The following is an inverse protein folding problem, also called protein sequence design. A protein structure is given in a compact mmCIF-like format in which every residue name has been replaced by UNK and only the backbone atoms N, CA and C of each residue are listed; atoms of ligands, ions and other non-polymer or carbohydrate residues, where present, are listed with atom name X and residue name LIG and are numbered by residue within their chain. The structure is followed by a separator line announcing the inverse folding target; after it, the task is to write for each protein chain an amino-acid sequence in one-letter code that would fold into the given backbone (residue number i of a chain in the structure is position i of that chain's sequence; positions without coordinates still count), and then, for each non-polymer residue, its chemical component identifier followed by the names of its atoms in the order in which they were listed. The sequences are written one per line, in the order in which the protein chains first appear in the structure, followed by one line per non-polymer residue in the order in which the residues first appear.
data_IF_413041549719
#
_entry.id   IF_413041549719
#
_cell.length_a   1.000
_cell.length_b   1.000
_cell.length_c   1.000
_cell.angle_alpha   90.00
_cell.angle_beta   90.00
_cell.angle_gamma   90.00
#
_symmetry.space_group_name_H-M   'P 1'
#
loop_
_entity.id
_entity.type
_entity.pdbx_description
1 polymer ?
#
# COMPACT_ATOMS: atom_id res chain seq x y z
N UNK A 1 -36.19 -25.92 2.69
CA UNK A 1 -36.47 -24.78 2.60
C UNK A 1 -35.35 -24.23 4.23
N UNK A 2 -34.08 -24.01 3.05
CA UNK A 2 -33.26 -23.82 4.64
C UNK A 2 -33.17 -21.99 5.00
N UNK A 3 -33.80 -21.90 6.08
CA UNK A 3 -33.93 -20.61 6.98
C UNK A 3 -33.21 -19.86 6.11
N UNK A 4 -34.20 -18.41 6.17
CA UNK A 4 -32.49 -17.13 5.72
C UNK A 4 -31.76 -17.37 6.87
N UNK A 5 -32.26 -17.55 8.12
CA UNK A 5 -31.28 -17.52 9.14
C UNK A 5 -30.02 -17.78 9.25
N UNK A 6 -30.00 -19.35 8.20
CA UNK A 6 -28.63 -19.82 7.83
C UNK A 6 -27.89 -19.32 7.69
N UNK A 7 -28.31 -18.52 6.03
CA UNK A 7 -27.53 -17.79 5.23
C UNK A 7 -27.13 -16.38 6.03
N UNK A 8 -27.29 -15.53 6.70
CA UNK A 8 -27.50 -14.21 7.98
C UNK A 8 -26.56 -15.07 8.46
N UNK A 9 -26.42 -15.83 8.96
CA UNK A 9 -24.89 -16.31 10.12
C UNK A 9 -24.09 -16.67 9.35
N UNK A 10 -23.86 -17.13 8.32
CA UNK A 10 -22.87 -17.28 7.20
C UNK A 10 -22.28 -16.18 6.88
N UNK A 11 -22.73 -15.51 6.56
CA UNK A 11 -22.32 -13.56 6.27
C UNK A 11 -21.85 -13.10 7.27
N UNK A 12 -22.74 -13.34 7.96
CA UNK A 12 -21.96 -12.97 9.16
C UNK A 12 -20.13 -13.53 10.42
N UNK A 13 -20.52 -14.54 9.71
CA UNK A 13 -19.34 -15.32 10.13
C UNK A 13 -18.11 -14.95 9.44
N UNK A 14 -18.52 -14.57 7.79
CA UNK A 14 -17.90 -14.90 7.09
C UNK A 14 -16.75 -13.06 6.79
N UNK A 15 -17.51 -12.12 7.31
CA UNK A 15 -17.65 -10.71 7.91
C UNK A 15 -16.01 -10.70 8.82
N UNK A 16 -16.47 -11.61 9.70
CA UNK A 16 -15.85 -11.29 10.93
C UNK A 16 -14.88 -12.19 10.61
N UNK A 17 -14.51 -13.61 9.93
CA UNK A 17 -13.15 -13.60 9.70
C UNK A 17 -12.74 -12.97 8.78
N UNK A 18 -13.30 -12.54 7.56
CA UNK A 18 -12.38 -11.22 6.89
C UNK A 18 -11.31 -10.21 7.68
N UNK A 19 -12.55 -9.63 8.79
CA UNK A 19 -11.50 -8.70 9.86
C UNK A 19 -10.60 -9.31 10.15
N UNK A 20 -10.65 -10.17 11.05
CA UNK A 20 -9.40 -11.43 11.69
C UNK A 20 -8.50 -11.85 10.52
N UNK A 21 -8.97 -11.59 9.63
CA UNK A 21 -7.49 -12.46 8.54
C UNK A 21 -7.06 -11.27 8.00
N UNK A 22 -7.30 -10.28 7.74
CA UNK A 22 -6.79 -8.87 6.79
C UNK A 22 -6.62 -7.75 8.08
N UNK A 23 -7.03 -7.86 9.49
CA UNK A 23 -6.80 -6.68 10.33
C UNK A 23 -6.01 -7.17 11.52
N UNK A 24 -5.09 -6.69 11.82
CA UNK A 24 -4.39 -7.18 12.93
C UNK A 24 -4.77 -6.40 14.34
N UNK A 25 -5.55 -5.73 13.72
CA UNK A 25 -6.11 -4.90 15.61
C UNK A 25 -7.53 -5.77 16.29
N UNK A 26 -7.88 -6.76 15.57
CA UNK A 26 -8.71 -7.43 16.68
C UNK A 26 -7.55 -8.79 17.97
N UNK A 27 -7.88 -7.84 18.87
CA UNK A 27 -7.75 -8.89 20.07
C UNK A 27 -8.42 -9.93 20.17
N UNK A 28 -7.74 -10.91 20.71
CA UNK A 28 -8.61 -12.09 20.98
C UNK A 28 -9.90 -12.04 21.78
N UNK A 29 -10.05 -10.85 23.01
CA UNK A 29 -11.05 -10.44 23.45
C UNK A 29 -12.04 -10.25 22.88
N UNK A 30 -12.12 -9.46 21.68
CA UNK A 30 -13.23 -8.78 20.24
C UNK A 30 -13.82 -10.02 20.22
N UNK A 31 -13.02 -11.08 19.70
CA UNK A 31 -13.56 -12.03 19.15
C UNK A 31 -14.20 -13.05 20.38
N UNK A 32 -13.99 -12.77 21.46
CA UNK A 32 -14.79 -13.53 22.70
C UNK A 32 -16.13 -12.29 23.00
N UNK A 33 -16.38 -11.21 22.89
CA UNK A 33 -17.20 -10.37 22.81
C UNK A 33 -17.99 -10.00 21.76
N UNK A 34 -18.08 -10.67 20.64
CA UNK A 34 -18.72 -10.87 19.18
C UNK A 34 -19.02 -12.37 19.35
N UNK A 35 -18.70 -13.07 19.97
CA UNK A 35 -19.36 -14.46 19.81
C UNK A 35 -19.97 -14.68 21.12
N UNK A 36 -20.12 -13.94 22.23
CA UNK A 36 -20.97 -13.81 23.28
C UNK A 36 -21.94 -12.83 22.95
N UNK A 37 -22.09 -12.00 22.05
CA UNK A 37 -23.37 -10.79 21.44
C UNK A 37 -24.29 -11.73 20.39
N UNK A 38 -23.50 -12.33 19.93
CA UNK A 38 -24.34 -13.63 19.16
C UNK A 38 -24.91 -14.40 19.95
N UNK A 39 -24.84 -15.05 21.09
CA UNK A 39 -25.27 -15.98 21.92
C UNK A 39 -26.26 -15.55 22.52
N UNK A 40 -26.16 -14.34 23.05
CA UNK A 40 -27.24 -13.21 23.39
C UNK A 40 -28.41 -12.51 22.37
N UNK A 41 -27.93 -12.01 21.48
CA UNK A 41 -28.89 -12.14 20.63
C UNK A 41 -30.04 -13.65 19.93
N UNK A 42 -28.88 -15.01 20.01
CA UNK A 42 -29.69 -16.28 19.21
C UNK A 42 -30.57 -16.28 20.01
N UNK A 43 -30.71 -16.43 21.99
CA UNK A 43 -31.56 -16.03 23.22
C UNK A 43 -32.52 -15.25 23.22
N UNK A 44 -32.02 -14.00 22.47
CA UNK A 44 -33.60 -13.33 22.32
C UNK A 44 -34.05 -13.24 21.70
N UNK A 45 -33.68 -13.24 19.97
CA UNK A 45 -34.67 -13.49 18.55
C UNK A 45 -35.35 -15.03 18.98
N UNK A 46 -34.85 -16.00 19.32
CA UNK A 46 -35.14 -17.43 19.71
C UNK A 46 -36.49 -17.55 20.53
N UNK A 47 -37.07 -16.84 20.91
CA UNK A 47 -38.47 -17.08 21.47
C UNK A 47 -39.36 -18.47 20.98
N UNK A 48 -38.46 -19.70 21.82
CA UNK A 48 -39.59 -20.51 21.67
C UNK A 48 -40.58 -20.29 22.52
N UNK A 49 -42.21 -20.14 21.42
CA UNK A 49 -43.71 -20.12 22.46
C UNK A 49 -44.22 -20.83 23.53
N UNK A 50 -43.45 -21.93 24.00
CA UNK A 50 -43.23 -22.69 24.97
C UNK A 50 -42.53 -22.44 26.24
N UNK A 51 -41.62 -21.41 26.12
CA UNK A 51 -40.95 -20.70 27.80
C UNK A 51 -41.55 -19.75 28.29
N UNK A 52 -42.44 -19.50 29.38
CA UNK A 52 -43.00 -18.26 29.65
C UNK A 52 -41.96 -17.51 30.30
N UNK A 53 -40.81 -17.42 30.26
CA UNK A 53 -39.51 -16.97 30.55
C UNK A 53 -39.03 -15.66 29.54
N UNK A 54 -39.49 -14.42 29.14
CA UNK A 54 -38.69 -13.68 28.28
C UNK A 54 -36.72 -13.27 29.03
N UNK A 55 -36.48 -13.45 28.34
CA UNK A 55 -34.70 -13.46 28.80
C UNK A 55 -34.47 -12.21 28.44
N UNK A 56 -34.41 -11.33 29.28
CA UNK A 56 -34.33 -9.74 29.25
C UNK A 56 -32.86 -9.60 29.86
N UNK A 57 -31.72 -9.36 29.13
CA UNK A 57 -30.45 -9.17 29.15
C UNK A 57 -30.46 -7.80 30.11
N UNK A 58 -29.94 -8.40 31.31
CA UNK A 58 -29.58 -7.17 32.46
C UNK A 58 -28.44 -6.00 31.68
N UNK A 59 -29.07 -4.60 32.32
CA UNK A 59 -28.46 -3.71 31.35
C UNK A 59 -27.02 -3.62 31.86
N UNK A 60 -26.21 -4.06 32.53
CA UNK A 60 -24.59 -4.34 32.89
C UNK A 60 -24.30 -4.74 31.88
N UNK A 61 -25.12 -5.91 30.96
CA UNK A 61 -24.41 -7.04 30.24
C UNK A 61 -24.53 -5.75 28.73
N UNK A 62 -25.54 -5.32 28.47
CA UNK A 62 -26.08 -4.27 27.56
C UNK A 62 -24.97 -2.68 27.73
N UNK A 63 -24.29 -2.64 28.44
CA UNK A 63 -23.69 -1.63 28.78
C UNK A 63 -22.20 -2.23 28.32
N UNK A 64 -21.74 -3.34 29.06
CA UNK A 64 -20.86 -3.43 28.44
C UNK A 64 -20.35 -4.15 27.12
N UNK A 65 -21.37 -4.77 26.69
CA UNK A 65 -21.26 -4.89 24.86
C UNK A 65 -21.17 -3.73 24.36
N UNK A 66 -21.93 -3.10 24.61
CA UNK A 66 -21.86 -1.39 23.91
C UNK A 66 -20.34 -0.72 23.82
N UNK A 67 -19.91 -0.67 24.93
CA UNK A 67 -18.75 -0.07 25.77
C UNK A 67 -17.46 -1.12 24.75
N UNK A 68 -17.67 -2.26 24.71
CA UNK A 68 -16.53 -3.10 24.12
C UNK A 68 -16.63 -2.87 22.60
N UNK A 69 -18.02 -2.50 22.12
CA UNK A 69 -18.18 -2.26 20.38
C UNK A 69 -17.78 -0.80 20.34
N UNK A 70 -17.76 0.09 21.39
CA UNK A 70 -17.49 1.73 21.15
C UNK A 70 -15.62 1.28 21.05
N UNK A 71 -14.68 0.76 22.33
CA UNK A 71 -13.74 1.23 22.52
C UNK A 71 -13.13 -0.19 21.60
N UNK A 72 -13.27 -1.06 20.82
CA UNK A 72 -12.81 -1.68 20.05
C UNK A 72 -13.18 -1.76 18.14
N UNK A 73 -14.41 -0.96 17.89
CA UNK A 73 -14.61 -0.73 16.33
C UNK A 73 -14.68 0.46 16.00
N UNK A 74 -15.41 1.56 17.33
CA UNK A 74 -16.28 2.75 16.62
C UNK A 74 -15.25 3.50 17.46
N UNK A 75 -14.24 3.63 18.70
CA UNK A 75 -13.28 5.13 18.84
C UNK A 75 -11.86 4.02 17.76
N UNK A 76 -11.88 3.14 17.56
CA UNK A 76 -10.50 3.05 16.86
C UNK A 76 -10.93 3.17 15.48
N UNK A 77 -9.75 4.03 14.61
CA UNK A 77 -8.96 4.80 13.44
C UNK A 77 -9.71 3.37 12.48
N UNK A 78 -10.13 4.02 11.33
CA UNK A 78 -10.73 2.51 10.37
C UNK A 78 -9.87 1.44 10.03
N UNK A 79 -10.54 0.24 10.58
CA UNK A 79 -9.17 -0.78 10.63
C UNK A 79 -8.71 -1.44 9.20
N UNK A 80 -9.54 -0.60 8.05
CA UNK A 80 -9.41 -0.58 6.59
C UNK A 80 -9.28 0.02 5.75
N UNK A 81 -8.09 0.40 5.17
CA UNK A 81 -8.05 1.45 4.24
C UNK A 81 -8.55 0.83 3.15
N UNK A 82 -9.34 1.16 1.96
CA UNK A 82 -9.17 0.95 0.43
C UNK A 82 -9.16 1.96 -0.20
N UNK A 83 -8.84 3.25 0.10
CA UNK A 83 -7.87 4.23 -0.94
C UNK A 83 -7.33 5.24 -0.06
N UNK A 84 -6.44 4.69 -0.09
CA UNK A 84 -5.08 5.02 0.33
C UNK A 84 -4.93 6.87 0.16
N UNK A 85 -4.76 7.17 -1.37
CA UNK A 85 -4.74 8.40 -1.68
C UNK A 85 -5.48 9.58 -0.70
N UNK A 86 -7.12 8.91 -0.45
CA UNK A 86 -8.11 10.23 0.08
C UNK A 86 -7.67 10.17 1.43
N UNK A 87 -6.40 9.40 1.89
CA UNK A 87 -6.48 9.39 3.56
C UNK A 87 -5.48 9.87 3.61
N UNK A 88 -4.29 10.13 2.61
CA UNK A 88 -3.04 10.69 2.95
C UNK A 88 -2.74 11.99 1.91
N UNK A 89 -4.05 12.85 1.70
CA UNK A 89 -3.63 13.94 0.91
C UNK A 89 -2.49 14.93 2.25
N UNK A 90 -3.22 15.37 2.84
CA UNK A 90 -2.38 15.95 3.93
C UNK A 90 -0.99 15.65 4.28
N UNK A 91 -0.37 14.38 4.33
CA UNK A 91 0.37 13.78 4.67
C UNK A 91 1.23 14.28 3.30
N UNK A 92 0.87 13.46 2.27
CA UNK A 92 1.63 14.01 0.83
C UNK A 92 2.18 15.33 1.28
N UNK A 93 0.94 16.36 1.05
CA UNK A 93 1.69 17.93 1.10
C UNK A 93 2.51 17.97 2.86
N UNK A 94 2.51 17.62 3.60
CA UNK A 94 3.49 17.51 4.47
C UNK A 94 4.67 17.08 4.63
N UNK A 95 5.19 15.90 3.74
CA UNK A 95 6.54 15.12 3.46
C UNK A 95 6.86 16.21 2.03
N UNK A 96 6.02 16.66 1.50
CA UNK A 96 6.25 17.64 0.06
C UNK A 96 7.03 19.31 0.49
N UNK A 97 6.71 20.20 1.56
CA UNK A 97 6.83 21.03 2.21
C UNK A 97 8.14 20.96 3.30
N UNK A 98 8.10 19.45 3.41
CA UNK A 98 9.26 19.33 4.47
C UNK A 98 10.75 19.19 3.98
N UNK A 99 10.51 18.13 2.89
CA UNK A 99 11.88 17.32 2.31
C UNK A 99 12.42 18.33 1.39
N UNK A 100 13.27 18.78 1.31
CA UNK A 100 14.42 19.82 0.31
C UNK A 100 14.72 18.81 -0.35
N UNK A 101 13.83 17.82 -1.20
CA UNK A 101 13.30 17.29 -2.65
C UNK A 101 13.64 15.61 -2.19
N UNK A 102 13.91 14.88 -3.35
CA UNK A 102 13.95 13.44 -3.17
C UNK A 102 15.06 13.08 -2.48
N UNK A 103 15.30 12.56 -1.55
CA UNK A 103 16.88 12.60 -0.52
C UNK A 103 17.63 11.15 -0.44
N UNK A 104 18.04 11.32 0.57
CA UNK A 104 18.73 9.76 0.34
C UNK A 104 18.21 8.35 1.23
N UNK A 105 19.01 7.74 0.63
CA UNK A 105 18.48 6.31 0.99
C UNK A 105 17.89 6.59 2.58
N UNK A 106 18.26 6.59 3.45
CA UNK A 106 18.08 6.51 5.00
C UNK A 106 17.14 7.17 5.17
N UNK A 107 16.53 8.47 4.63
CA UNK A 107 15.67 9.26 5.00
C UNK A 107 13.93 8.28 4.36
N UNK A 108 14.38 8.03 3.05
CA UNK A 108 13.31 7.47 2.46
C UNK A 108 12.54 6.41 3.10
N UNK A 109 13.58 5.04 3.46
CA UNK A 109 13.36 4.38 4.42
C UNK A 109 12.74 4.65 5.63
N UNK A 110 13.52 5.41 6.55
CA UNK A 110 12.90 5.91 7.66
C UNK A 110 11.25 6.38 7.57
N UNK A 111 10.88 7.35 6.57
CA UNK A 111 9.36 7.67 6.16
C UNK A 111 8.76 6.45 5.74
N UNK A 112 9.42 5.39 5.28
CA UNK A 112 8.60 3.99 4.80
C UNK A 112 8.28 3.31 5.82
N UNK A 113 9.11 3.59 6.78
CA UNK A 113 8.84 2.61 8.10
C UNK A 113 7.22 3.85 8.75
N UNK A 114 7.47 4.43 9.17
CA UNK A 114 6.45 5.45 9.26
C UNK A 114 4.94 5.04 8.46
N UNK A 115 4.76 5.38 7.48
CA UNK A 115 4.03 4.91 6.52
C UNK A 115 3.70 3.18 6.29
N UNK A 116 4.33 2.78 6.45
CA UNK A 116 4.19 1.22 6.77
C UNK A 116 3.20 1.05 7.86
N UNK A 117 3.78 1.54 8.68
CA UNK A 117 2.63 1.25 10.40
C UNK A 117 1.94 2.14 10.72
N UNK A 118 1.62 3.42 9.71
CA UNK A 118 0.42 4.23 9.75
C UNK A 118 -0.54 3.82 9.19
N UNK A 119 -0.28 3.09 8.02
CA UNK A 119 -1.12 2.48 6.86
C UNK A 119 -1.47 1.62 6.11
N UNK A 120 0.03 1.00 5.39
CA UNK A 120 -0.10 -0.10 4.90
C UNK A 120 -0.11 -1.53 5.38
N UNK A 121 0.09 -1.63 6.71
CA UNK A 121 -0.15 -2.80 7.55
C UNK A 121 -1.96 -2.87 7.52
N UNK A 122 -2.74 -1.83 7.30
CA UNK A 122 -4.15 -1.92 7.02
C UNK A 122 -4.76 -1.94 5.97
N UNK A 123 -3.91 -2.28 4.66
CA UNK A 123 -4.42 -2.45 3.36
C UNK A 123 -4.77 -4.29 2.73
N UNK A 124 -5.39 -3.95 2.25
CA UNK A 124 -5.38 -5.60 1.56
C UNK A 124 -4.91 -5.45 0.12
N UNK A 125 -4.12 -6.42 -0.07
CA UNK A 125 -3.40 -6.56 -1.21
C UNK A 125 -4.01 -5.63 -2.66
N UNK A 126 -5.16 -5.87 -2.97
CA UNK A 126 -6.69 -5.15 -4.09
C UNK A 126 -6.32 -3.47 -3.77
N UNK A 127 -6.36 -2.90 -2.57
CA UNK A 127 -6.07 -1.95 -1.90
C UNK A 127 -4.80 -1.16 -2.14
N UNK A 128 -3.42 -1.90 -1.87
CA UNK A 128 -2.27 -2.15 -2.25
C UNK A 128 -2.29 -1.40 -3.38
N UNK A 129 -2.52 -2.73 -4.49
CA UNK A 129 -2.45 -2.71 -5.88
C UNK A 129 -3.01 -1.53 -6.24
N UNK A 130 -4.40 -0.90 -5.87
CA UNK A 130 -4.88 0.21 -6.49
C UNK A 130 -4.49 1.47 -6.52
N UNK A 131 -3.83 1.84 -5.01
CA UNK A 131 -2.79 2.93 -4.24
C UNK A 131 -1.44 2.82 -5.05
N UNK A 132 -1.32 2.04 -4.84
CA UNK A 132 0.69 1.97 -6.14
C UNK A 132 0.24 1.90 -7.72
N UNK A 133 -1.22 1.89 -7.83
CA UNK A 133 -1.50 2.78 -9.72
C UNK A 133 -1.31 3.76 -9.52
N UNK A 134 -1.91 4.77 -8.63
CA UNK A 134 -2.73 5.59 -8.00
C UNK A 134 -0.99 6.69 -8.10
N UNK A 135 -0.08 6.22 -7.12
CA UNK A 135 1.07 6.81 -6.78
C UNK A 135 1.54 6.82 -7.93
N UNK A 136 1.84 6.12 -9.08
CA UNK A 136 3.33 5.66 -9.83
C UNK A 136 2.33 6.67 -10.86
N UNK A 137 0.77 6.23 -11.17
CA UNK A 137 0.36 7.64 -12.39
C UNK A 137 0.82 8.77 -12.22
N UNK A 138 0.24 9.45 -10.60
CA UNK A 138 0.82 10.83 -10.34
C UNK A 138 2.33 11.50 -10.47
N UNK A 139 2.67 9.98 -10.22
CA UNK A 139 4.78 10.24 -10.15
C UNK A 139 4.78 10.60 -11.59
N UNK A 140 4.57 10.34 -13.00
CA UNK A 140 5.23 9.87 -13.46
C UNK A 140 4.14 10.19 -15.02
N UNK A 141 3.20 10.47 -14.67
CA UNK A 141 2.40 10.21 -15.90
C UNK A 141 1.58 11.21 -16.16
N UNK A 142 0.85 12.30 -15.26
CA UNK A 142 -0.26 12.93 -14.52
C UNK A 142 0.67 14.48 -14.66
N UNK A 143 0.59 15.52 -15.14
CA UNK A 143 1.89 16.56 -15.74
C UNK A 143 0.47 17.63 -14.59
N UNK A 144 1.00 18.12 -13.59
CA UNK A 144 -0.22 19.28 -13.81
C UNK A 144 0.91 20.23 -12.03
N UNK A 145 0.18 21.16 -11.45
CA UNK A 145 0.78 22.10 -10.87
C UNK A 145 0.78 21.10 -9.32
N UNK A 146 -0.23 21.13 -9.14
CA UNK A 146 -0.65 20.12 -7.85
C UNK A 146 0.25 18.47 -7.84
N UNK A 147 0.33 18.34 -8.69
CA UNK A 147 1.24 16.74 -8.93
C UNK A 147 2.80 17.43 -8.54
N UNK A 148 3.05 18.56 -8.80
CA UNK A 148 4.34 18.76 -8.86
C UNK A 148 5.16 19.41 -7.81
N UNK A 149 4.14 20.28 -7.22
CA UNK A 149 4.07 20.55 -6.09
C UNK A 149 4.52 19.91 -5.24
N UNK A 150 3.49 18.61 -5.10
CA UNK A 150 3.66 17.34 -4.28
C UNK A 150 4.37 16.20 -4.62
N UNK A 151 5.34 16.62 -5.45
CA UNK A 151 6.22 15.22 -6.36
C UNK A 151 6.92 14.11 -5.37
N UNK A 152 7.10 14.80 -4.16
CA UNK A 152 8.37 14.72 -3.15
C UNK A 152 7.29 13.62 -1.96
N UNK A 153 6.64 14.15 -1.27
CA UNK A 153 5.28 13.81 -0.82
C UNK A 153 5.10 12.31 -1.52
N UNK A 154 4.32 12.50 -2.91
CA UNK A 154 4.05 10.97 -3.71
C UNK A 154 4.82 10.07 -4.25
N UNK A 155 6.14 10.56 -4.25
CA UNK A 155 6.99 9.51 -4.19
C UNK A 155 7.63 8.70 -2.87
N UNK A 156 7.42 9.30 -1.89
CA UNK A 156 7.68 8.68 -1.15
C UNK A 156 6.51 7.94 -0.57
N UNK A 157 5.25 7.92 -0.82
CA UNK A 157 4.05 7.23 -0.75
C UNK A 157 4.20 5.88 -1.86
N UNK A 158 4.72 5.89 -2.86
CA UNK A 158 5.08 4.93 -4.44
C UNK A 158 6.16 4.29 -3.93
N UNK A 159 7.35 4.86 -2.86
CA UNK A 159 8.43 4.20 -2.20
C UNK A 159 8.06 3.37 -1.21
N UNK A 160 7.24 3.91 -0.83
CA UNK A 160 6.75 2.91 0.89
C UNK A 160 5.92 1.84 0.59
N UNK A 161 4.82 2.35 -0.76
CA UNK A 161 4.27 0.54 -1.10
C UNK A 161 5.03 -0.14 -1.93
N UNK A 162 6.28 0.53 -2.67
CA UNK A 162 6.78 -0.62 -3.00
C UNK A 162 7.44 -1.41 -2.51
N UNK A 163 8.50 -1.02 -1.53
CA UNK A 163 9.13 -1.49 -0.46
C UNK A 163 8.14 -2.28 0.38
N UNK A 164 6.99 -2.05 0.92
CA UNK A 164 6.01 -2.56 1.64
C UNK A 164 5.83 -4.06 0.62
N UNK A 165 4.83 -3.86 -0.76
CA UNK A 165 5.18 -5.22 -0.94
C UNK A 165 6.16 -6.31 -1.61
N UNK A 166 7.47 -5.46 -1.72
CA UNK A 166 8.80 -6.41 -1.74
C UNK A 166 8.48 -7.37 0.04
N UNK A 167 8.50 -6.42 0.80
CA UNK A 167 8.81 -7.22 1.89
C UNK A 167 7.45 -8.31 2.64
N UNK A 168 6.67 -8.11 2.07
CA UNK A 168 5.51 -8.55 2.04
C UNK A 168 5.33 -10.02 0.83
N UNK A 169 6.78 -9.98 0.11
CA UNK A 169 6.26 -11.28 -1.09
C UNK A 169 5.06 -10.86 -2.12
N UNK A 170 4.72 -9.59 -2.36
CA UNK A 170 3.91 -9.50 -2.88
C UNK A 170 4.67 -8.69 -4.71
N UNK A 171 5.30 -9.48 -5.34
CA UNK A 171 6.24 -9.67 -6.17
C UNK A 171 5.41 -9.37 -7.55
N UNK A 172 4.69 -10.05 -7.74
CA UNK A 172 3.66 -10.26 -8.72
C UNK A 172 2.47 -9.11 -8.96
N UNK A 173 2.78 -8.24 -7.68
CA UNK A 173 2.30 -6.69 -8.35
C UNK A 173 2.81 -5.96 -9.40
N UNK A 174 3.95 -6.64 -9.61
CA UNK A 174 5.19 -5.87 -10.26
C UNK A 174 4.78 -6.39 -12.09
N UNK A 175 4.46 -7.50 -11.71
CA UNK A 175 3.93 -8.34 -13.28
C UNK A 175 2.70 -7.90 -13.68
N UNK A 176 1.74 -7.25 -12.75
CA UNK A 176 -0.40 -6.96 -13.25
C UNK A 176 0.07 -6.25 -14.75
N UNK A 177 -0.51 -6.50 -15.65
CA UNK A 177 -1.12 -5.59 -16.63
C UNK A 177 -0.83 -4.11 -16.90
N UNK A 178 -2.12 -3.71 -15.71
CA UNK A 178 -2.37 -2.54 -15.42
C UNK A 178 -1.12 -1.59 -14.81
N UNK A 179 0.01 -2.54 -14.32
CA UNK A 179 0.95 -1.08 -13.76
C UNK A 179 2.00 -1.79 -15.25
N UNK A 180 2.01 -2.69 -15.73
CA UNK A 180 3.12 -2.57 -16.82
C UNK A 180 2.64 -1.45 -17.90
N UNK A 181 1.52 -1.22 -17.99
CA UNK A 181 1.05 0.18 -19.00
C UNK A 181 0.76 1.05 -18.63
N UNK A 182 1.25 1.42 -16.97
CA UNK A 182 1.23 2.75 -16.78
C UNK A 182 2.98 3.15 -17.18
N UNK A 183 3.46 2.37 -16.51
CA UNK A 183 5.39 2.17 -16.87
C UNK A 183 5.49 2.22 -18.32
N UNK A 184 4.90 2.00 -19.04
CA UNK A 184 4.64 2.11 -20.86
C UNK A 184 4.28 3.46 -21.33
N UNK A 185 3.69 4.15 -20.10
CA UNK A 185 2.90 5.68 -20.64
C UNK A 185 3.84 6.83 -20.34
N UNK A 186 4.98 6.22 -19.45
CA UNK A 186 5.63 6.98 -18.57
C UNK A 186 6.96 8.10 -20.68
N UNK A 187 6.62 9.22 -20.33
CA UNK A 187 7.09 10.23 -21.08
C UNK A 187 8.39 10.51 -21.03
N UNK A 188 9.24 9.94 -21.97
CA UNK A 188 11.45 10.56 -21.91
C UNK A 188 10.92 12.31 -21.71
N UNK A 189 10.28 12.62 -22.45
CA UNK A 189 10.38 14.62 -22.05
C UNK A 189 10.29 14.92 -20.52
N UNK A 190 8.87 14.53 -20.21
CA UNK A 190 8.21 14.37 -18.85
C UNK A 190 9.45 14.42 -17.85
N UNK A 191 10.48 12.87 -18.24
CA UNK A 191 11.74 12.76 -17.04
C UNK A 191 12.81 13.70 -17.32
N UNK A 192 12.66 14.07 -18.80
CA UNK A 192 14.04 14.74 -19.11
C UNK A 192 14.00 16.22 -18.32
N UNK A 193 12.98 16.96 -18.69
CA UNK A 193 12.56 17.73 -18.24
C UNK A 193 12.35 18.12 -16.62
N UNK A 194 11.56 17.32 -15.90
CA UNK A 194 11.73 17.49 -14.28
C UNK A 194 12.55 17.08 -13.39
N UNK A 195 13.58 17.09 -12.82
CA UNK A 195 14.57 16.99 -11.95
C UNK A 195 13.94 15.86 -11.07
N UNK A 196 12.92 16.54 -10.35
CA UNK A 196 12.17 15.46 -9.81
C UNK A 196 11.38 14.19 -9.91
N UNK A 197 11.04 14.09 -10.47
CA UNK A 197 10.51 12.74 -11.50
C UNK A 197 12.03 11.84 -11.82
N UNK A 198 12.80 12.36 -12.73
CA UNK A 198 13.80 11.87 -13.06
C UNK A 198 14.59 11.02 -11.64
N UNK A 199 15.01 12.34 -10.65
CA UNK A 199 15.88 11.55 -9.54
C UNK A 199 14.66 10.42 -8.94
N UNK A 200 13.31 10.26 -9.69
CA UNK A 200 12.46 9.52 -8.63
C UNK A 200 12.65 8.19 -9.22
N UNK A 201 12.84 8.24 -10.35
CA UNK A 201 12.60 6.73 -11.05
C UNK A 201 13.89 6.52 -10.89
N UNK A 202 15.14 7.28 -10.85
CA UNK A 202 16.65 6.37 -10.91
C UNK A 202 16.34 6.31 -8.90
N UNK A 203 16.32 6.61 -8.46
CA UNK A 203 16.21 6.24 -6.82
C UNK A 203 15.56 4.91 -6.88
N UNK A 204 13.93 4.81 -7.30
CA UNK A 204 13.34 3.79 -7.17
C UNK A 204 14.11 2.38 -8.00
N UNK A 205 14.45 2.28 -9.16
CA UNK A 205 14.95 1.49 -10.31
C UNK A 205 16.64 0.96 -9.36
N UNK A 206 17.71 1.84 -8.65
CA UNK A 206 18.37 1.53 -8.13
C UNK A 206 18.06 0.84 -6.91
N UNK A 207 17.04 0.91 -5.97
CA UNK A 207 16.81 0.25 -4.68
C UNK A 207 15.74 -0.80 -5.26
N UNK A 208 15.16 -0.81 -6.12
CA UNK A 208 14.36 -2.10 -6.42
C UNK A 208 14.47 -2.75 -7.78
N UNK A 209 15.35 -3.24 -8.19
CA UNK A 209 15.87 -4.15 -9.57
C UNK A 209 14.98 -4.55 -10.42
N UNK A 210 14.12 -5.27 -9.52
CA UNK A 210 12.59 -5.75 -10.20
C UNK A 210 12.20 -4.63 -11.09
N UNK A 211 11.75 -3.25 -10.86
CA UNK A 211 11.16 -2.19 -11.74
C UNK A 211 11.88 -2.41 -13.29
N UNK A 212 13.14 -2.63 -13.11
CA UNK A 212 14.12 -2.44 -14.21
C UNK A 212 13.54 -3.38 -15.22
N UNK A 213 13.24 -4.09 -15.25
CA UNK A 213 12.32 -5.55 -16.34
C UNK A 213 10.85 -4.69 -16.81
N UNK A 214 10.38 -3.79 -15.66
CA UNK A 214 9.26 -3.25 -16.38
C UNK A 214 9.48 -1.91 -16.88
N UNK A 215 10.71 -1.10 -16.54
CA UNK A 215 11.11 0.12 -17.74
C UNK A 215 10.93 -0.66 -18.71
N UNK A 216 11.80 -1.25 -18.96
CA UNK A 216 12.52 -2.01 -20.41
C UNK A 216 11.13 -2.03 -21.67
N UNK A 217 10.07 -2.10 -20.66
CA UNK A 217 9.01 -2.00 -21.86
C UNK A 217 8.44 -0.85 -22.25
N UNK A 218 9.50 0.46 -21.81
CA UNK A 218 9.17 1.59 -21.97
C UNK A 218 10.75 1.97 -22.85
N UNK A 219 10.85 1.39 -24.04
CA UNK A 219 11.96 1.41 -24.85
C UNK A 219 12.97 3.34 -24.80
N UNK A 220 11.95 4.01 -25.36
CA UNK A 220 12.45 5.80 -25.08
C UNK A 220 13.16 6.34 -23.78
N UNK A 221 12.10 5.76 -22.69
CA UNK A 221 12.75 6.10 -21.32
C UNK A 221 14.26 5.09 -20.96
N UNK A 222 13.87 3.65 -21.27
CA UNK A 222 14.89 3.04 -20.99
C UNK A 222 16.44 3.46 -21.47
N UNK A 223 16.52 3.85 -23.05
CA UNK A 223 17.48 4.23 -23.50
C UNK A 223 17.53 5.56 -22.65
N UNK A 224 17.48 6.47 -22.41
CA UNK A 224 17.65 7.72 -22.15
C UNK A 224 18.14 7.75 -20.58
N UNK A 225 17.92 6.35 -19.93
CA UNK A 225 18.10 6.33 -18.65
C UNK A 225 19.52 5.75 -18.78
N UNK A 226 19.71 4.74 -19.70
CA UNK A 226 21.17 4.40 -20.52
C UNK A 226 22.08 5.13 -20.67
N UNK A 227 21.60 6.31 -21.10
CA UNK A 227 22.75 7.16 -21.66
C UNK A 227 23.12 8.13 -20.97
N UNK A 228 21.98 8.50 -20.20
CA UNK A 228 22.78 9.74 -19.32
C UNK A 228 23.28 9.26 -17.75
N UNK A 229 22.87 8.09 -17.25
CA UNK A 229 22.97 7.64 -15.77
C UNK A 229 24.26 6.39 -16.08
N UNK A 230 24.46 5.89 -17.30
CA UNK A 230 25.82 5.01 -17.40
C UNK A 230 26.78 5.43 -17.98
N UNK A 231 26.67 6.06 -18.68
CA UNK A 231 27.37 6.64 -19.80
C UNK A 231 28.20 8.22 -18.70
N UNK A 232 27.70 8.40 -17.34
CA UNK A 232 28.18 9.57 -16.44
C UNK A 232 28.94 8.63 -15.36
N UNK A 233 30.44 8.55 -14.91
CA UNK A 233 30.98 8.27 -14.02
C UNK A 233 30.40 8.49 -12.51
N UNK A 234 29.96 9.83 -12.73
CA UNK A 234 29.47 10.73 -11.46
C UNK A 234 27.93 10.26 -11.15
N UNK A 235 27.20 10.19 -12.05
CA UNK A 235 26.05 9.87 -11.90
C UNK A 235 25.38 8.15 -10.94
N UNK A 236 26.40 7.72 -12.08
CA UNK A 236 26.24 6.20 -11.18
C UNK A 236 27.20 6.32 -10.51
N UNK A 237 28.00 6.37 -10.00
CA UNK A 237 28.94 6.42 -8.68
C UNK A 237 27.51 7.09 -7.30
N UNK A 238 26.96 8.01 -7.78
CA UNK A 238 25.52 8.58 -6.67
C UNK A 238 24.49 8.13 -6.76
N UNK A 239 24.27 7.27 -7.95
CA UNK A 239 22.78 6.03 -7.58
C UNK A 239 23.43 4.62 -7.02
N UNK A 240 24.65 4.46 -6.70
CA UNK A 240 25.17 3.00 -6.73
C UNK A 240 25.17 2.09 -8.10
N UNK A 241 24.81 2.97 -9.05
CA UNK A 241 24.95 1.77 -10.58
C UNK A 241 26.13 1.28 -10.74
N UNK A 242 27.46 1.51 -9.60
CA UNK A 242 28.65 0.66 -9.95
C UNK A 242 29.34 -0.21 -8.98
N UNK A 243 28.18 -0.92 -8.44
CA UNK A 243 28.71 -1.46 -7.14
C UNK A 243 28.54 -3.42 -8.08
N UNK A 244 29.36 -3.97 -9.00
CA UNK A 244 29.12 -5.42 -9.39
C UNK A 244 28.93 -6.15 -8.75
N UNK A 245 29.41 -6.50 -7.19
CA UNK A 245 28.95 -7.49 -6.45
C UNK A 245 27.56 -6.96 -6.18
N UNK A 246 26.79 -6.27 -5.52
CA UNK A 246 25.10 -5.81 -5.63
C UNK A 246 24.16 -6.40 -6.54
N UNK A 247 23.77 -7.74 -6.16
CA UNK A 247 22.96 -7.94 -7.28
C UNK A 247 21.65 -7.44 -6.89
N UNK A 248 21.66 -6.25 -6.50
CA UNK A 248 20.42 -5.42 -6.92
C UNK A 248 20.51 -4.20 -7.64
N UNK A 249 22.34 -3.69 -8.02
CA UNK A 249 22.26 -2.70 -8.93
C UNK A 249 22.13 -3.27 -10.38
N UNK A 250 21.48 -1.77 -11.18
CA UNK A 250 21.03 -1.70 -12.76
C UNK A 250 22.40 -2.25 -13.22
N UNK A 251 23.90 -2.40 -12.37
CA UNK A 251 24.97 -2.19 -13.63
C UNK A 251 24.92 -4.50 -13.94
N UNK A 252 24.82 -4.72 -12.63
CA UNK A 252 24.81 -6.64 -12.54
C UNK A 252 23.59 -6.71 -13.96
N UNK A 253 22.63 -5.77 -14.72
CA UNK A 253 21.93 -5.90 -15.08
C UNK A 253 22.50 -5.63 -16.87
N UNK A 254 23.27 -4.71 -16.93
CA UNK A 254 23.67 -3.94 -17.93
C UNK A 254 24.92 -5.25 -18.20
N UNK A 255 25.76 -5.54 -17.33
CA UNK A 255 27.01 -7.05 -18.07
C UNK A 255 26.29 -8.21 -18.71
N UNK A 256 25.19 -8.37 -17.44
CA UNK A 256 24.27 -9.74 -18.51
C UNK A 256 23.81 -9.76 -20.02
N UNK A 257 23.26 -8.06 -20.01
CA UNK A 257 22.99 -7.82 -21.26
C UNK A 257 24.41 -7.34 -22.16
N UNK A 258 24.88 -8.00 -23.16
CA UNK A 258 25.85 -7.10 -23.84
C UNK A 258 25.40 -6.35 -25.16
N UNK A 259 24.26 -6.87 -25.41
CA UNK A 259 23.84 -6.41 -26.97
C UNK A 259 23.57 -4.63 -27.00
N UNK A 260 23.75 -3.61 -25.31
CA UNK A 260 23.02 -2.42 -24.93
C UNK A 260 24.89 -2.21 -25.49
N UNK A 261 25.97 -2.04 -25.63
CA UNK A 261 27.03 -1.04 -26.07
C UNK A 261 27.08 -0.64 -27.30
#
# INVERSE_FOLDING_TARGET
MISDDAKYSKVENSVIQFFLDNCELYFKRFVEDIEYLKTWRNKCAHLKVNDSSLYIPKDYVARMLICSMYDNILSVKATFIMDLFNVVQSDIELYSASASGITNERYNFSVSEKIRNKYLKRMTYDSLKKSYKTFIKLLWVVENEDTDKNIVGIFLFAFSVTDYAIKQGYQQLFSEDQIINIYKKIDKDTIKNSPSRKKALITMLTTYPILVNIIRENEPVFEYICEHYIKSPNGLKHYRLFYPNDKRSIYSFFIETPSLH
#
